data_IF_473926731077
#
_entry.id   IF_473926731077
#
_cell.length_a   1.000
_cell.length_b   1.000
_cell.length_c   1.000
_cell.angle_alpha   90.00
_cell.angle_beta   90.00
_cell.angle_gamma   90.00
#
_symmetry.space_group_name_H-M   'P 1'
#
loop_
_entity.id
_entity.type
_entity.pdbx_description
1 polymer ?
#
# COMPACT_ATOMS: atom_id res chain seq x y z
N UNK A 1 18.13 27.03 -1.55
CA UNK A 1 17.40 27.01 -2.45
C UNK A 1 18.44 25.34 -2.54
N UNK A 2 18.32 24.42 -2.01
CA UNK A 2 18.75 22.93 -2.44
C UNK A 2 17.96 22.41 -3.15
N UNK A 3 17.81 21.57 -4.21
CA UNK A 3 17.33 20.43 -4.66
C UNK A 3 17.45 19.22 -4.04
N UNK A 4 16.28 18.58 -3.59
CA UNK A 4 16.32 17.35 -2.80
C UNK A 4 16.07 16.70 -4.62
N UNK A 5 16.97 15.69 -4.78
CA UNK A 5 16.70 14.37 -5.70
C UNK A 5 16.03 13.54 -5.05
N UNK A 6 14.91 13.06 -4.81
CA UNK A 6 14.17 11.72 -5.00
C UNK A 6 14.82 10.95 -5.77
N UNK A 7 15.17 9.92 -5.34
CA UNK A 7 16.12 8.65 -5.54
C UNK A 7 14.62 7.71 -4.77
N UNK A 8 14.65 7.52 -6.55
CA UNK A 8 12.99 6.38 -5.59
C UNK A 8 13.56 4.88 -5.58
N UNK A 9 13.52 3.88 -4.45
CA UNK A 9 13.63 2.75 -4.78
C UNK A 9 14.28 1.72 -5.74
N UNK A 10 15.26 1.44 -6.30
CA UNK A 10 15.16 0.58 -6.84
C UNK A 10 15.34 -1.25 -6.66
N UNK A 11 14.52 -1.17 -5.56
CA UNK A 11 13.86 -2.56 -5.30
C UNK A 11 12.27 -3.06 -5.36
N UNK A 12 12.61 -3.68 -6.86
CA UNK A 12 11.14 -4.64 -6.82
C UNK A 12 10.81 -5.36 -5.65
N UNK A 13 9.63 -4.64 -5.56
CA UNK A 13 8.84 -5.80 -4.45
C UNK A 13 8.05 -6.46 -5.21
N UNK A 14 8.18 -8.09 -5.31
CA UNK A 14 7.79 -8.57 -5.60
C UNK A 14 5.97 -8.80 -5.01
N UNK A 15 4.63 -8.63 -5.71
CA UNK A 15 3.56 -8.84 -4.57
C UNK A 15 3.19 -10.15 -3.92
N UNK A 16 3.05 -10.18 -2.62
CA UNK A 16 2.98 -10.98 -2.05
C UNK A 16 1.60 -12.06 -2.60
N UNK A 17 1.99 -13.49 -2.84
CA UNK A 17 1.41 -14.34 -2.80
C UNK A 17 0.32 -14.63 -2.07
N UNK A 18 -1.25 -14.13 -2.80
CA UNK A 18 -2.20 -14.78 -1.65
C UNK A 18 -2.26 -15.88 -1.73
N UNK A 19 -2.06 -16.69 -0.58
CA UNK A 19 -2.43 -17.93 -0.69
C UNK A 19 -4.06 -17.85 0.43
N UNK A 20 -5.19 -19.09 0.02
CA UNK A 20 -6.54 -19.09 0.12
C UNK A 20 -6.81 -18.75 1.93
N UNK A 21 -7.78 -18.72 2.40
CA UNK A 21 -9.07 -18.27 3.11
C UNK A 21 -9.66 -19.38 2.75
N UNK A 22 -10.25 -20.46 3.33
CA UNK A 22 -11.31 -21.72 3.16
C UNK A 22 -12.92 -20.48 3.85
N UNK A 23 -13.79 -20.87 2.56
CA UNK A 23 -15.17 -20.38 3.55
C UNK A 23 -15.58 -21.33 4.60
N UNK A 24 -16.59 -20.99 5.44
CA UNK A 24 -17.17 -21.70 6.51
C UNK A 24 -18.61 -22.05 5.66
N UNK A 25 -18.74 -23.00 5.59
CA UNK A 25 -19.85 -23.83 5.13
C UNK A 25 -20.43 -25.38 6.12
N UNK A 26 -20.75 -24.99 7.08
CA UNK A 26 -20.98 -26.35 7.95
C UNK A 26 -22.42 -25.94 8.85
N UNK A 27 -23.29 -26.72 7.86
CA UNK A 27 -24.75 -27.06 8.39
C UNK A 27 -24.94 -28.30 8.73
N UNK A 28 -24.84 -28.18 10.30
CA UNK A 28 -25.08 -29.15 11.24
C UNK A 28 -26.65 -29.74 11.54
N UNK A 29 -26.88 -30.81 11.32
CA UNK A 29 -28.24 -31.17 11.55
C UNK A 29 -29.02 -31.91 12.84
N UNK A 30 -29.81 -31.43 13.35
CA UNK A 30 -30.18 -31.87 14.76
C UNK A 30 -30.64 -33.64 14.60
N UNK A 31 -30.15 -34.45 15.75
CA UNK A 31 -31.08 -35.40 16.16
C UNK A 31 -30.87 -35.74 17.50
N UNK A 32 -32.34 -35.59 18.14
CA UNK A 32 -32.61 -36.04 19.33
C UNK A 32 -32.10 -37.03 19.87
N UNK A 33 -31.61 -37.88 21.28
CA UNK A 33 -32.30 -38.84 22.23
C UNK A 33 -32.07 -38.41 23.51
N UNK A 34 -33.44 -39.07 24.41
CA UNK A 34 -33.28 -38.52 25.58
C UNK A 34 -32.83 -39.30 27.09
N UNK A 35 -32.86 -38.62 28.33
CA UNK A 35 -32.76 -39.19 29.48
C UNK A 35 -32.92 -38.16 30.76
N UNK A 36 -33.47 -38.37 31.40
CA UNK A 36 -34.13 -37.53 32.73
C UNK A 36 -33.59 -38.52 34.03
N UNK A 37 -33.74 -37.78 35.27
CA UNK A 37 -32.88 -37.00 35.81
C UNK A 37 -32.20 -37.41 37.04
N UNK A 38 -31.02 -36.64 37.41
CA UNK A 38 -30.59 -37.16 38.83
C UNK A 38 -29.73 -35.86 39.21
N UNK A 39 -30.77 -35.85 40.28
CA UNK A 39 -30.69 -34.29 41.40
C UNK A 39 -29.05 -34.43 41.91
N UNK A 40 -28.10 -33.65 42.04
CA UNK A 40 -27.44 -32.93 42.96
C UNK A 40 -26.49 -31.86 42.50
N UNK A 41 -26.22 -31.23 43.81
CA UNK A 41 -25.61 -29.99 43.59
C UNK A 41 -25.81 -28.27 42.94
N UNK A 42 -26.12 -27.72 43.80
CA UNK A 42 -26.13 -26.10 43.77
C UNK A 42 -24.83 -25.81 43.62
N UNK A 43 -24.79 -25.38 41.88
CA UNK A 43 -23.46 -24.59 41.56
C UNK A 43 -23.77 -23.27 41.37
N UNK A 44 -23.07 -22.37 42.07
CA UNK A 44 -23.25 -20.88 41.71
C UNK A 44 -23.60 -20.28 40.34
N UNK A 45 -24.44 -19.83 40.37
CA UNK A 45 -25.09 -18.80 39.37
C UNK A 45 -23.36 -17.86 39.04
N UNK A 46 -22.89 -18.40 38.27
CA UNK A 46 -21.56 -17.14 37.83
C UNK A 46 -22.89 -16.05 37.21
N UNK A 47 -22.83 -15.19 37.70
CA UNK A 47 -23.72 -13.86 37.43
C UNK A 47 -23.44 -13.40 36.22
N UNK A 48 -23.98 -13.84 35.23
CA UNK A 48 -23.44 -13.26 33.47
C UNK A 48 -23.09 -12.01 34.05
N UNK A 49 -22.58 -11.07 33.99
CA UNK A 49 -21.90 -9.59 33.92
C UNK A 49 -23.02 -9.58 32.57
N UNK A 50 -23.16 -7.86 32.88
CA UNK A 50 -24.50 -6.95 31.86
C UNK A 50 -23.31 -7.19 30.67
N UNK A 51 -23.74 -7.36 29.60
CA UNK A 51 -23.41 -6.75 28.12
C UNK A 51 -22.83 -5.63 28.47
N UNK A 52 -21.54 -4.69 27.83
CA UNK A 52 -20.63 -3.71 28.47
C UNK A 52 -22.09 -2.92 26.94
N UNK A 53 -21.65 -1.44 28.01
CA UNK A 53 -22.62 -0.25 27.46
C UNK A 53 -21.87 -0.10 25.51
N UNK A 54 -22.80 0.00 24.53
CA UNK A 54 -23.07 0.47 23.44
C UNK A 54 -21.48 1.15 23.24
N UNK A 55 -20.61 1.37 22.60
CA UNK A 55 -19.21 2.17 21.87
C UNK A 55 -20.19 4.29 22.03
N UNK A 56 -19.21 5.01 22.46
CA UNK A 56 -19.74 6.04 22.45
C UNK A 56 -18.79 6.81 21.49
N UNK A 57 -18.99 7.79 20.86
CA UNK A 57 -18.64 8.66 20.43
C UNK A 57 -17.65 9.65 20.67
N UNK A 58 -16.52 10.32 20.42
CA UNK A 58 -16.27 11.56 20.97
C UNK A 58 -17.09 12.78 20.62
N UNK A 59 -17.05 13.81 21.62
CA UNK A 59 -17.39 14.96 20.49
C UNK A 59 -16.51 16.01 19.90
N UNK A 60 -15.27 15.29 19.91
CA UNK A 60 -14.13 15.90 18.81
C UNK A 60 -13.50 15.33 18.30
N UNK A 61 -12.88 15.52 17.10
CA UNK A 61 -12.08 15.10 16.12
C UNK A 61 -10.67 14.47 17.01
N UNK A 62 -10.57 12.72 16.01
CA UNK A 62 -9.03 12.67 16.70
C UNK A 62 -7.53 13.26 16.78
N UNK A 63 -7.22 14.78 15.88
CA UNK A 63 -6.20 15.39 16.19
C UNK A 63 -5.89 15.72 17.64
N UNK A 64 -4.65 15.20 17.30
CA UNK A 64 -3.41 15.48 18.22
C UNK A 64 -3.92 15.02 19.92
N UNK A 65 -4.64 14.09 20.11
CA UNK A 65 -4.98 12.94 21.22
C UNK A 65 -5.20 11.69 21.32
N UNK A 66 -5.42 10.79 21.72
CA UNK A 66 -5.45 9.37 21.91
C UNK A 66 -6.57 8.80 21.12
N UNK A 67 -6.60 8.29 20.77
CA UNK A 67 -7.50 6.90 20.31
C UNK A 67 -7.98 6.55 21.29
N UNK A 68 -9.48 6.75 21.62
CA UNK A 68 -10.37 5.39 22.66
C UNK A 68 -10.76 4.88 22.00
N UNK A 69 -10.95 3.75 23.46
CA UNK A 69 -11.69 1.82 23.14
C UNK A 69 -12.42 2.26 22.36
N UNK A 70 -13.15 2.81 22.45
CA UNK A 70 -14.67 2.96 21.77
C UNK A 70 -14.48 3.50 19.95
N UNK A 71 -13.56 3.75 19.90
CA UNK A 71 -12.91 4.11 18.08
C UNK A 71 -12.41 2.88 18.32
N UNK A 72 -11.38 2.09 18.53
CA UNK A 72 -10.57 1.47 18.51
C UNK A 72 -11.79 -0.45 18.21
N UNK A 73 -12.54 -0.52 19.03
CA UNK A 73 -13.78 -1.19 18.33
C UNK A 73 -14.44 -0.94 17.37
N UNK A 74 -14.49 0.21 17.23
CA UNK A 74 -15.46 0.29 16.43
C UNK A 74 -15.08 0.29 14.91
N UNK A 75 -13.85 0.90 14.78
CA UNK A 75 -13.12 0.47 13.28
C UNK A 75 -12.64 -0.81 13.29
N UNK A 76 -12.44 -1.74 14.15
CA UNK A 76 -12.01 -3.39 13.97
C UNK A 76 -13.01 -3.81 14.20
N UNK A 77 -14.27 -4.05 13.96
CA UNK A 77 -15.45 -4.25 14.71
C UNK A 77 -15.29 -6.36 14.98
N UNK A 78 -14.02 -6.84 13.91
CA UNK A 78 -13.93 -8.34 13.99
C UNK A 78 -12.64 -8.68 15.11
N UNK A 79 -12.04 -7.54 15.85
CA UNK A 79 -11.34 -7.67 16.82
C UNK A 79 -11.84 -8.40 18.20
N UNK A 80 -10.77 -8.77 18.64
CA UNK A 80 -11.24 -9.49 20.30
C UNK A 80 -11.06 -8.07 20.74
N UNK A 81 -11.88 -7.96 22.06
CA UNK A 81 -11.49 -7.07 23.36
C UNK A 81 -10.05 -6.99 23.61
N UNK A 82 -9.41 -8.32 23.72
CA UNK A 82 -8.36 -8.23 24.19
C UNK A 82 -6.85 -7.72 23.45
N UNK A 83 -7.30 -7.62 22.00
CA UNK A 83 -6.73 -7.44 20.83
C UNK A 83 -6.46 -5.55 20.56
N UNK A 84 -7.92 -5.00 21.24
CA UNK A 84 -8.29 -4.32 21.23
C UNK A 84 -7.10 -3.16 22.28
N UNK A 85 -7.53 -3.63 23.58
CA UNK A 85 -6.72 -3.41 24.62
C UNK A 85 -5.36 -3.40 24.57
N UNK A 86 -4.97 -4.60 24.06
CA UNK A 86 -3.28 -5.02 23.63
C UNK A 86 -2.40 -3.83 22.60
N UNK A 87 -3.13 -3.56 21.48
CA UNK A 87 -3.07 -2.57 20.66
C UNK A 87 -3.19 -1.09 20.37
N UNK A 88 -3.63 -1.12 21.47
CA UNK A 88 -5.00 0.47 21.40
C UNK A 88 -3.22 1.58 22.14
N UNK A 89 -2.58 1.12 23.33
CA UNK A 89 -1.73 1.74 23.90
C UNK A 89 -0.44 2.34 22.84
N UNK A 90 0.04 0.73 22.29
CA UNK A 90 1.19 0.82 21.47
C UNK A 90 0.79 1.69 20.05
N UNK A 91 -0.45 1.77 19.67
CA UNK A 91 -0.58 2.66 18.49
C UNK A 91 -0.87 4.26 19.07
N UNK A 92 -1.30 4.54 19.80
CA UNK A 92 -1.21 6.07 20.80
C UNK A 92 0.37 6.65 20.88
N UNK A 93 1.48 5.66 21.50
CA UNK A 93 2.33 5.78 21.29
C UNK A 93 2.97 6.04 20.65
N UNK A 94 2.99 5.34 19.52
CA UNK A 94 3.83 5.21 18.31
C UNK A 94 2.94 6.09 17.25
N UNK A 95 1.85 6.48 17.39
CA UNK A 95 1.30 7.92 16.15
C UNK A 95 1.95 9.08 16.79
N UNK A 96 2.48 9.11 18.08
CA UNK A 96 3.18 10.51 18.89
C UNK A 96 4.31 10.65 18.28
N UNK A 97 4.88 9.29 18.33
CA UNK A 97 6.38 8.78 17.74
C UNK A 97 6.48 9.19 15.72
N UNK A 98 5.88 8.71 15.39
CA UNK A 98 6.18 9.07 14.32
C UNK A 98 4.82 10.33 13.04
N UNK A 99 4.32 10.67 13.99
CA UNK A 99 4.14 12.06 13.82
C UNK A 99 2.24 11.98 12.99
N UNK A 100 1.59 10.86 13.02
CA UNK A 100 0.58 10.45 12.56
C UNK A 100 -0.55 11.14 13.55
N UNK A 101 -0.71 12.73 13.85
CA UNK A 101 -1.50 12.65 15.04
C UNK A 101 -2.48 13.30 14.46
N UNK A 102 -3.21 13.83 13.19
CA UNK A 102 -4.14 14.05 12.51
C UNK A 102 -5.37 13.23 12.41
N UNK A 103 -6.58 13.73 12.73
CA UNK A 103 -7.73 12.63 12.27
C UNK A 103 -7.52 11.71 11.31
N UNK A 104 -6.94 12.33 10.19
CA UNK A 104 -7.19 12.08 8.68
C UNK A 104 -5.63 11.40 8.78
N UNK A 105 -5.20 11.67 9.15
CA UNK A 105 -3.53 10.21 8.91
C UNK A 105 -4.15 9.37 9.90
N UNK A 106 -4.84 9.23 10.55
CA UNK A 106 -4.97 8.28 11.42
C UNK A 106 -6.24 7.55 11.00
N UNK A 107 -6.95 7.92 10.28
CA UNK A 107 -8.20 7.26 9.66
C UNK A 107 -7.40 6.56 8.50
N UNK A 108 -6.48 7.04 7.69
CA UNK A 108 -6.06 6.33 6.61
C UNK A 108 -5.21 5.17 6.90
N UNK A 109 -4.64 5.54 8.22
CA UNK A 109 -3.65 4.58 8.46
C UNK A 109 -3.86 3.32 9.04
N UNK A 110 -5.19 3.65 9.84
CA UNK A 110 -6.17 2.51 10.42
C UNK A 110 -7.06 1.64 9.34
N UNK A 111 -7.30 2.28 8.17
CA UNK A 111 -8.13 1.63 6.95
C UNK A 111 -7.09 1.17 6.44
N UNK A 112 -5.65 1.07 6.11
CA UNK A 112 -5.26 -0.23 5.87
C UNK A 112 -4.68 -1.14 6.80
N UNK A 113 -4.99 -1.11 7.89
CA UNK A 113 -4.45 -2.05 9.25
C UNK A 113 -5.64 -3.38 9.03
N UNK A 114 -6.88 -2.90 8.97
CA UNK A 114 -7.76 -3.66 9.32
C UNK A 114 -7.59 -5.26 8.16
N UNK A 115 -7.79 -4.65 6.32
CA UNK A 115 -7.72 -5.61 5.85
C UNK A 115 -6.20 -6.49 5.66
N UNK A 116 -5.28 -5.86 6.38
CA UNK A 116 -4.09 -6.49 6.58
C UNK A 116 -3.77 -7.36 7.49
N UNK A 117 -4.78 -7.06 8.87
CA UNK A 117 -5.15 -8.18 9.81
C UNK A 117 -5.62 -9.03 10.22
N UNK A 118 -6.93 -8.94 9.22
CA UNK A 118 -8.10 -9.55 9.59
C UNK A 118 -8.77 -9.02 10.61
N UNK A 119 -8.38 -7.67 11.30
CA UNK A 119 -8.77 -6.88 12.00
C UNK A 119 -8.22 -6.96 13.24
N UNK A 120 -6.89 -7.13 13.05
CA UNK A 120 -5.67 -7.31 14.03
C UNK A 120 -5.47 -8.82 14.84
N UNK A 121 -6.69 -9.45 14.30
CA UNK A 121 -6.03 -11.10 14.02
C UNK A 121 -5.05 -11.68 13.79
N UNK A 122 -4.42 -11.59 13.01
CA UNK A 122 -3.23 -12.13 12.46
C UNK A 122 -2.49 -11.01 12.33
N UNK A 123 -1.04 -11.39 13.04
CA UNK A 123 0.24 -10.65 12.89
C UNK A 123 1.39 -11.30 11.88
N UNK A 124 1.26 -12.62 11.33
CA UNK A 124 1.94 -13.20 10.81
C UNK A 124 1.26 -14.12 9.67
N UNK A 125 1.57 -13.60 7.99
CA UNK A 125 0.90 -14.05 6.51
C UNK A 125 1.08 -15.41 6.93
N UNK A 126 0.14 -16.24 6.32
CA UNK A 126 -0.24 -17.92 6.12
C UNK A 126 -0.09 -18.23 4.77
N UNK A 127 0.84 -18.82 4.63
CA UNK A 127 1.43 -19.81 3.60
C UNK A 127 2.23 -19.09 2.88
N UNK A 128 2.85 -18.27 2.62
CA UNK A 128 4.10 -17.60 2.52
C UNK A 128 5.36 -18.01 3.19
N UNK A 129 6.31 -18.33 2.64
CA UNK A 129 7.75 -18.47 2.91
C UNK A 129 8.74 -17.64 2.79
N UNK A 130 9.34 -16.50 3.42
CA UNK A 130 10.18 -15.73 2.32
C UNK A 130 11.40 -15.89 3.56
N UNK A 131 11.85 -17.25 3.42
CA UNK A 131 12.78 -17.49 3.92
C UNK A 131 12.92 -17.25 5.65
N UNK A 132 12.15 -16.89 6.44
CA UNK A 132 11.84 -16.66 7.67
C UNK A 132 11.64 -15.16 7.79
N UNK A 133 11.71 -14.74 6.76
CA UNK A 133 10.92 -13.03 6.64
C UNK A 133 9.10 -12.86 6.02
N UNK A 134 8.61 -13.54 6.91
CA UNK A 134 7.30 -13.28 6.19
C UNK A 134 6.84 -11.93 6.15
N UNK A 135 5.65 -11.41 5.69
CA UNK A 135 4.58 -10.52 6.16
C UNK A 135 4.35 -11.06 7.73
N UNK A 136 4.68 -9.61 8.47
CA UNK A 136 4.06 -9.66 10.18
C UNK A 136 4.16 -8.46 10.39
N UNK A 137 3.19 -7.98 11.68
CA UNK A 137 2.70 -6.68 11.72
C UNK A 137 1.66 -6.31 11.51
N UNK A 138 1.20 -4.88 12.14
CA UNK A 138 0.12 -4.35 10.87
C UNK A 138 -0.05 -3.95 9.79
N UNK A 139 1.35 -3.85 9.07
CA UNK A 139 1.24 -3.20 7.97
C UNK A 139 2.03 -4.65 7.09
N UNK A 140 1.96 -5.76 7.54
CA UNK A 140 2.95 -7.12 6.85
C UNK A 140 4.30 -6.75 6.58
N UNK A 141 5.40 -6.39 7.49
CA UNK A 141 6.74 -6.07 6.85
C UNK A 141 7.13 -7.62 6.10
N UNK A 142 7.86 -7.56 5.59
CA UNK A 142 8.48 -8.73 4.49
C UNK A 142 9.29 -8.10 3.54
N UNK A 143 10.14 -9.51 3.50
CA UNK A 143 11.15 -9.65 3.13
C UNK A 143 12.83 -9.29 4.04
N UNK A 144 14.09 -9.97 4.30
CA UNK A 144 14.81 -9.76 4.69
C UNK A 144 15.86 -8.07 4.67
N UNK A 145 15.43 -7.86 3.28
CA UNK A 145 15.73 -6.07 3.63
C UNK A 145 15.15 -5.15 4.49
N UNK A 146 13.42 -5.48 4.35
CA UNK A 146 13.20 -4.61 5.16
C UNK A 146 12.89 -4.72 6.58
N UNK A 147 13.01 -5.79 7.19
CA UNK A 147 13.57 -6.09 8.71
C UNK A 147 14.85 -5.55 9.31
N UNK A 148 15.76 -5.51 8.23
CA UNK A 148 16.79 -5.34 8.69
C UNK A 148 17.42 -3.96 8.46
N UNK A 149 16.41 -2.58 7.61
CA UNK A 149 16.18 -1.35 7.46
C UNK A 149 15.38 -1.12 8.82
N UNK A 150 13.96 -1.90 9.25
CA UNK A 150 13.61 -1.78 10.37
C UNK A 150 14.17 -1.67 11.96
N UNK A 151 15.15 -2.79 11.89
CA UNK A 151 15.75 -3.30 13.02
C UNK A 151 17.30 -2.08 13.66
N UNK A 152 17.53 -1.08 11.95
CA UNK A 152 18.65 -0.46 12.06
C UNK A 152 17.81 0.99 12.47
N UNK A 153 16.87 1.15 12.42
CA UNK A 153 16.13 2.37 12.82
C UNK A 153 15.52 2.25 14.27
N UNK A 154 15.42 1.29 14.58
CA UNK A 154 14.59 1.39 16.08
C UNK A 154 16.03 0.73 17.06
N UNK A 155 17.30 0.50 16.20
CA UNK A 155 18.35 -0.04 17.34
C UNK A 155 18.28 -1.62 17.86
N UNK A 156 17.80 -2.36 17.05
CA UNK A 156 16.87 -3.89 17.73
C UNK A 156 17.26 -5.00 16.51
N UNK A 157 17.88 -5.99 16.66
CA UNK A 157 18.29 -6.80 15.54
C UNK A 157 16.26 -7.51 15.53
N UNK A 158 16.49 -7.93 14.21
CA UNK A 158 15.02 -8.50 13.99
C UNK A 158 15.54 -9.90 12.62
N UNK A 159 16.54 -10.03 12.70
CA UNK A 159 16.98 -11.16 11.59
C UNK A 159 17.06 -12.79 12.59
N UNK A 160 16.92 -13.33 11.41
CA UNK A 160 16.86 -14.76 12.16
C UNK A 160 15.65 -15.13 13.05
N UNK A 161 15.97 -15.79 14.09
CA UNK A 161 15.23 -16.45 14.84
C UNK A 161 14.33 -14.73 15.69
N UNK A 162 15.13 -13.91 15.78
CA UNK A 162 14.10 -12.71 16.41
C UNK A 162 13.22 -11.83 15.75
N UNK A 163 12.85 -12.52 13.98
CA UNK A 163 12.03 -11.72 13.27
C UNK A 163 10.88 -11.88 13.92
N UNK A 164 10.31 -12.95 14.73
CA UNK A 164 8.99 -13.48 15.26
C UNK A 164 8.53 -12.59 15.95
N UNK A 165 9.41 -11.56 16.68
CA UNK A 165 9.25 -10.73 17.62
C UNK A 165 8.77 -9.01 17.15
N UNK A 166 8.59 -9.19 15.95
CA UNK A 166 7.54 -8.31 15.10
C UNK A 166 6.15 -8.63 15.25
N UNK A 167 5.50 -10.06 15.56
CA UNK A 167 4.46 -10.24 15.98
C UNK A 167 3.86 -9.76 17.07
N UNK A 168 4.82 -9.34 18.12
CA UNK A 168 4.40 -8.62 19.58
C UNK A 168 3.99 -7.40 19.37
N UNK A 169 2.77 -7.23 19.87
CA UNK A 169 2.08 -5.90 19.88
C UNK A 169 2.68 -4.70 19.46
N UNK A 170 4.08 -4.63 20.53
CA UNK A 170 4.48 -3.31 20.49
C UNK A 170 5.60 -2.89 19.16
N UNK A 171 6.15 -3.75 18.37
CA UNK A 171 6.74 -4.02 17.53
C UNK A 171 5.93 -4.37 15.87
N UNK A 172 4.97 -4.98 16.30
CA UNK A 172 3.73 -4.89 15.20
C UNK A 172 3.28 -3.63 14.55
N UNK A 173 3.05 -2.62 15.79
CA UNK A 173 2.26 -0.97 15.68
C UNK A 173 3.90 -0.53 15.31
N UNK A 174 5.33 -0.17 15.98
CA UNK A 174 6.05 1.05 15.30
C UNK A 174 6.76 0.20 14.16
N UNK A 175 6.85 -0.78 13.68
CA UNK A 175 7.14 -1.09 12.77
C UNK A 175 6.44 -0.70 11.72
N UNK A 176 4.96 -1.25 11.90
CA UNK A 176 4.03 -0.40 10.59
C UNK A 176 3.83 1.44 10.61
N UNK A 177 4.08 1.81 11.79
CA UNK A 177 4.42 3.15 12.15
C UNK A 177 5.75 3.91 11.47
N UNK A 178 6.64 3.35 11.50
CA UNK A 178 7.66 3.46 10.94
C UNK A 178 7.74 3.66 9.71
N UNK A 179 7.33 1.94 9.47
CA UNK A 179 6.83 1.81 7.91
C UNK A 179 5.80 2.97 6.86
N UNK A 180 4.68 3.59 7.33
CA UNK A 180 4.10 4.58 7.14
C UNK A 180 4.92 5.86 7.49
N UNK A 181 5.40 6.72 7.76
CA UNK A 181 6.02 8.10 8.05
C UNK A 181 7.64 8.06 7.63
N UNK A 182 8.25 7.14 8.08
CA UNK A 182 10.05 7.19 7.68
C UNK A 182 10.39 6.41 6.24
N UNK A 183 9.54 5.00 6.19
CA UNK A 183 10.07 4.61 5.27
C UNK A 183 9.15 4.67 3.80
N UNK A 184 8.03 4.84 3.87
CA UNK A 184 7.59 5.17 2.49
C UNK A 184 6.47 6.81 2.54
N UNK A 185 6.65 7.54 3.73
CA UNK A 185 6.12 8.53 3.58
C UNK A 185 4.83 9.29 3.01
N UNK A 186 3.71 8.25 4.39
CA UNK A 186 2.60 8.10 3.38
C UNK A 186 1.89 8.98 4.19
N UNK A 187 2.14 10.38 5.44
CA UNK A 187 1.41 11.40 5.92
C UNK A 187 1.01 12.82 4.83
N UNK A 188 2.02 12.61 3.95
CA UNK A 188 1.29 13.87 3.01
C UNK A 188 0.57 13.21 2.41
N UNK A 189 0.16 11.94 1.43
CA UNK A 189 -1.04 11.25 0.90
C UNK A 189 -2.41 11.50 1.60
N UNK A 190 -1.72 10.71 2.66
CA UNK A 190 -3.46 10.96 3.52
C UNK A 190 -3.73 12.51 4.43
N UNK A 191 -3.36 13.37 4.14
CA UNK A 191 -3.56 15.10 4.22
C UNK A 191 -3.99 15.14 2.94
N UNK A 192 -4.30 14.61 2.06
CA UNK A 192 -4.56 14.87 0.37
C UNK A 192 -5.81 13.55 0.49
N UNK A 193 -6.22 13.41 1.18
CA UNK A 193 -6.92 12.39 1.25
C UNK A 193 -7.13 11.17 0.31
N UNK A 194 -5.83 11.04 -0.44
CA UNK A 194 -5.33 10.37 -1.41
C UNK A 194 -5.15 8.37 -0.93
N UNK A 195 -6.51 7.82 -0.56
CA UNK A 195 -6.62 6.29 -0.51
C UNK A 195 -5.52 5.68 -1.57
N UNK A 196 -6.19 5.85 -2.70
CA UNK A 196 -5.29 5.05 -4.12
C UNK A 196 -4.16 4.86 -3.75
N UNK A 197 -3.68 6.17 -4.00
CA UNK A 197 -1.92 5.77 -4.18
C UNK A 197 -1.35 5.34 -2.63
N UNK A 198 -2.41 5.66 -1.58
CA UNK A 198 -2.01 5.00 -0.19
C UNK A 198 -1.37 3.67 -0.37
N UNK A 199 -2.88 2.88 -0.67
CA UNK A 199 -3.08 1.70 -1.28
C UNK A 199 -1.78 0.81 -2.08
N UNK A 200 -2.06 1.53 -3.29
CA UNK A 200 -1.07 1.09 -4.33
C UNK A 200 0.50 1.23 -3.79
N UNK A 201 1.00 2.25 -2.81
CA UNK A 201 2.33 2.37 -2.29
C UNK A 201 2.47 1.08 -1.18
N UNK A 202 1.35 0.47 -0.37
CA UNK A 202 1.52 -0.50 0.62
C UNK A 202 1.56 -1.50 -0.02
N UNK A 203 0.15 -2.19 -1.01
CA UNK A 203 -0.37 -3.51 -1.52
C UNK A 203 0.84 -3.65 -3.03
N UNK A 204 1.35 -2.14 -3.96
CA UNK A 204 1.68 -2.59 -4.87
C UNK A 204 0.46 -2.71 -6.76
N UNK A 205 -0.51 -1.97 -5.44
CA UNK A 205 -1.73 -2.48 -6.70
C UNK A 205 -3.01 -2.15 -5.73
N UNK A 206 -4.35 -2.84 -6.03
CA UNK A 206 -5.41 -1.94 -5.61
C UNK A 206 -6.11 -3.09 -5.09
N UNK A 207 -5.23 -4.40 -4.43
CA UNK A 207 -5.55 -5.62 -3.10
C UNK A 207 -6.37 -4.93 -2.34
N UNK A 208 -7.96 -5.42 -1.74
CA UNK A 208 -8.27 -4.50 -1.01
C UNK A 208 -9.23 -3.35 -0.73
N UNK A 209 -9.09 -2.66 -2.00
CA UNK A 209 -8.95 -1.40 -2.37
C UNK A 209 -10.82 -0.67 -1.60
N UNK A 210 -11.32 -1.77 -2.04
CA UNK A 210 -13.28 -1.58 -1.49
C UNK A 210 -13.18 -1.50 -0.05
N UNK A 211 -12.46 -2.84 0.91
CA UNK A 211 -12.39 -2.45 1.87
C UNK A 211 -11.63 -1.40 2.61
N UNK A 212 -10.78 -1.40 2.13
CA UNK A 212 -9.74 -0.43 3.01
C UNK A 212 -10.83 0.97 2.88
N UNK A 213 -11.57 1.69 1.60
CA UNK A 213 -12.16 2.51 1.40
C UNK A 213 -13.44 2.72 1.95
N UNK A 214 -13.95 1.38 2.68
CA UNK A 214 -15.06 0.91 3.63
C UNK A 214 -15.00 1.27 4.73
N UNK A 215 -13.73 0.88 5.31
CA UNK A 215 -13.02 1.33 6.81
C UNK A 215 -12.77 2.70 7.04
N UNK A 216 -12.22 3.22 6.07
CA UNK A 216 -11.82 4.64 5.87
C UNK A 216 -13.10 5.40 6.02
N UNK A 217 -14.46 5.33 5.51
CA UNK A 217 -15.63 5.73 5.77
C UNK A 217 -15.80 5.28 7.41
N UNK A 218 -15.76 4.91 7.65
CA UNK A 218 -15.85 4.05 9.32
C UNK A 218 -15.22 5.11 10.14
N UNK A 219 -13.99 5.08 9.94
CA UNK A 219 -12.76 5.50 10.66
C UNK A 219 -13.25 7.76 10.54
N UNK A 220 -13.13 7.86 9.45
CA UNK A 220 -13.93 9.10 8.88
C UNK A 220 -14.90 9.69 10.08
N UNK A 221 -16.13 8.65 10.46
CA UNK A 221 -17.22 8.80 11.13
C UNK A 221 -16.81 8.94 12.53
N UNK A 222 -16.21 7.68 12.83
CA UNK A 222 -15.53 7.34 14.45
C UNK A 222 -14.46 8.73 14.81
N UNK A 223 -13.56 8.93 13.72
CA UNK A 223 -12.23 10.28 14.20
C UNK A 223 -12.91 11.62 14.24
N UNK A 224 -14.24 11.52 14.03
CA UNK A 224 -15.03 13.27 13.31
C UNK A 224 -14.03 13.89 12.55
N UNK A 225 -13.82 13.07 11.16
CA UNK A 225 -13.37 13.89 10.36
C UNK A 225 -13.44 14.92 9.47
N UNK A 226 -15.01 14.48 8.99
CA UNK A 226 -15.62 15.59 8.81
C UNK A 226 -16.00 17.20 9.07
N UNK A 227 -15.92 16.51 10.77
CA UNK A 227 -16.56 18.29 11.32
C UNK A 227 -15.37 18.57 12.02
N UNK A 228 -14.06 18.26 11.57
CA UNK A 228 -12.54 18.98 12.28
C UNK A 228 -12.17 20.30 11.54
N UNK A 229 -11.92 21.01 12.73
CA UNK A 229 -11.68 22.19 12.17
C UNK A 229 -9.87 22.62 11.44
N UNK A 230 -9.42 21.61 11.49
CA UNK A 230 -8.04 21.36 10.95
C UNK A 230 -7.53 20.62 10.06
N UNK A 231 -9.05 20.30 9.38
CA UNK A 231 -8.88 19.02 8.35
C UNK A 231 -10.14 19.43 7.69
N UNK A 232 -9.82 19.88 6.18
CA UNK A 232 -11.11 20.12 5.18
C UNK A 232 -10.66 19.17 4.00
N UNK A 233 -12.03 17.67 3.75
CA UNK A 233 -11.95 16.68 3.41
C UNK A 233 -13.02 17.17 2.36
N UNK A 234 -13.77 18.31 2.75
CA UNK A 234 -15.31 18.47 2.02
C UNK A 234 -16.34 17.22 2.59
N UNK A 235 -17.13 16.92 1.31
CA UNK A 235 -17.95 15.82 2.11
C UNK A 235 -17.48 14.76 1.17
N UNK A 236 -16.31 14.68 1.03
CA UNK A 236 -15.75 13.58 0.07
C UNK A 236 -15.02 12.35 0.39
N UNK A 237 -15.09 11.27 0.72
CA UNK A 237 -14.33 10.61 1.34
C UNK A 237 -12.95 9.80 0.77
N UNK A 238 -13.61 10.16 -0.68
CA UNK A 238 -12.08 9.91 -1.50
C UNK A 238 -11.87 10.93 -2.21
N UNK A 239 -10.62 11.54 -3.20
CA UNK A 239 -10.88 12.29 -4.52
C UNK A 239 -11.14 11.73 -5.87
N UNK A 240 -11.01 12.68 -7.12
CA UNK A 240 -11.01 11.86 -7.99
C UNK A 240 -9.99 11.18 -8.73
N UNK A 241 -10.07 10.24 -9.50
CA UNK A 241 -9.02 10.18 -10.41
C UNK A 241 -7.82 11.07 -10.94
N UNK A 242 -8.29 11.74 -10.97
CA UNK A 242 -7.46 12.63 -11.82
C UNK A 242 -6.83 13.88 -10.64
N UNK A 243 -6.86 13.68 -9.79
CA UNK A 243 -6.68 14.36 -8.30
C UNK A 243 -5.82 13.51 -7.58
N UNK A 244 -5.58 11.97 -7.78
CA UNK A 244 -4.88 11.21 -6.85
C UNK A 244 -3.31 11.53 -7.86
N UNK A 245 -2.41 10.83 -6.69
CA UNK A 245 -1.30 10.43 -7.04
C UNK A 245 -0.76 9.74 -8.24
N UNK A 246 -1.46 8.20 -8.12
CA UNK A 246 -2.16 7.24 -8.72
C UNK A 246 -1.90 7.82 -10.53
N UNK A 247 -2.72 8.58 -10.96
CA UNK A 247 -2.85 9.52 -12.14
C UNK A 247 -1.35 9.88 -12.72
N UNK A 248 -0.56 10.30 -12.22
CA UNK A 248 0.94 10.56 -12.65
C UNK A 248 2.32 9.82 -12.40
N UNK A 249 1.53 8.52 -12.09
CA UNK A 249 2.56 7.41 -11.50
C UNK A 249 1.73 6.58 -13.24
N UNK A 250 2.45 6.20 -14.05
CA UNK A 250 2.39 5.11 -15.36
C UNK A 250 2.41 4.17 -14.98
N UNK A 251 2.74 3.44 -14.40
CA UNK A 251 2.59 1.81 -13.41
C UNK A 251 1.45 1.99 -12.48
N UNK A 252 0.97 2.92 -11.75
CA UNK A 252 -0.20 3.14 -11.42
C UNK A 252 -1.39 3.45 -11.43
N UNK A 253 -1.43 4.25 -12.75
CA UNK A 253 -2.76 4.41 -13.75
C UNK A 253 -3.17 2.83 -14.60
N UNK A 254 -1.60 2.23 -14.79
CA UNK A 254 -1.84 0.86 -15.63
C UNK A 254 -2.92 -0.36 -14.26
N UNK A 255 -2.51 -0.17 -13.43
CA UNK A 255 -3.04 -1.07 -12.13
C UNK A 255 -4.12 -0.72 -12.00
N UNK A 256 -4.70 0.60 -12.02
CA UNK A 256 -6.08 1.71 -12.00
C UNK A 256 -7.23 1.30 -12.71
N UNK A 257 -6.49 1.21 -14.31
CA UNK A 257 -7.12 0.58 -15.29
C UNK A 257 -7.26 -0.73 -15.35
N UNK A 258 -6.15 -1.83 -14.74
CA UNK A 258 -6.17 -3.14 -14.60
C UNK A 258 -7.32 -3.49 -13.49
N UNK A 259 -7.56 -3.09 -12.20
CA UNK A 259 -8.40 -2.99 -11.30
C UNK A 259 -9.53 -2.97 -11.80
N UNK A 260 -10.09 -2.01 -12.45
CA UNK A 260 -11.17 -1.69 -12.95
C UNK A 260 -11.93 -2.78 -14.52
N UNK A 261 -11.00 -3.15 -14.97
CA UNK A 261 -11.08 -4.44 -15.74
C UNK A 261 -11.49 -5.24 -15.40
N UNK A 262 -13.18 -5.62 -15.98
CA UNK A 262 -13.76 -6.86 -15.31
C UNK A 262 -13.14 -7.93 -15.62
N UNK A 263 -12.52 -7.86 -17.16
CA UNK A 263 -11.91 -8.98 -17.77
C UNK A 263 -10.64 -9.74 -16.84
N UNK A 264 -9.76 -8.70 -16.44
CA UNK A 264 -8.75 -9.09 -15.70
C UNK A 264 -8.91 -9.83 -14.26
N UNK A 265 -10.16 -9.88 -13.88
CA UNK A 265 -10.50 -11.04 -12.66
C UNK A 265 -9.76 -10.26 -12.11
N UNK A 266 -9.39 -9.09 -11.24
CA UNK A 266 -8.60 -8.70 -10.59
C UNK A 266 -9.63 -8.67 -8.70
N UNK A 267 -8.75 -9.26 -7.90
CA UNK A 267 -9.50 -8.84 -6.16
C UNK A 267 -9.52 -7.54 -5.84
N UNK A 268 -10.51 -6.80 -5.37
CA UNK A 268 -10.08 -5.83 -4.74
C UNK A 268 -11.06 -4.65 -4.52
N UNK A 269 -11.45 -4.58 -6.30
CA UNK A 269 -12.96 -4.01 -6.49
C UNK A 269 -13.65 -4.42 -6.92
N UNK A 270 -14.91 -4.91 -6.60
CA UNK A 270 -16.02 -5.57 -6.11
C UNK A 270 -17.29 -5.09 -7.12
N UNK A 271 -16.80 -4.09 -8.02
CA UNK A 271 -17.69 -3.52 -9.08
C UNK A 271 -16.42 -2.91 -9.92
N UNK A 272 -16.28 -3.69 -11.04
CA UNK A 272 -14.80 -2.13 -11.53
C UNK A 272 -15.88 -1.44 -12.65
N UNK A 273 -15.25 -0.56 -12.65
CA UNK A 273 -16.12 0.98 -13.84
C UNK A 273 -15.65 0.62 -14.93
N UNK A 274 -16.13 0.84 -15.90
CA UNK A 274 -15.54 0.77 -17.47
C UNK A 274 -14.98 2.49 -17.46
N UNK A 275 -15.43 3.54 -16.89
CA UNK A 275 -15.00 4.37 -17.11
C UNK A 275 -13.71 4.68 -16.65
N UNK A 276 -13.48 4.65 -15.19
CA UNK A 276 -12.19 4.05 -14.37
C UNK A 276 -11.49 3.67 -14.99
N UNK A 277 -11.61 2.27 -15.97
CA UNK A 277 -10.98 1.53 -16.56
C UNK A 277 -9.91 1.95 -17.57
N UNK A 278 -10.63 2.78 -18.68
CA UNK A 278 -10.66 3.95 -19.53
C UNK A 278 -9.81 4.74 -19.14
N UNK A 279 -9.92 5.16 -18.30
CA UNK A 279 -8.87 6.38 -16.96
C UNK A 279 -8.03 6.27 -16.94
N UNK A 280 -7.54 4.63 -16.51
CA UNK A 280 -6.29 4.66 -15.93
C UNK A 280 -5.45 4.02 -17.28
N UNK A 281 -6.49 3.30 -18.25
CA UNK A 281 -5.26 3.11 -19.42
C UNK A 281 -5.49 4.27 -20.35
N UNK A 282 -5.86 4.82 -20.52
CA UNK A 282 -5.63 5.94 -21.63
C UNK A 282 -4.63 6.71 -20.10
N UNK A 283 -4.75 7.16 -19.25
CA UNK A 283 -3.52 7.99 -18.68
C UNK A 283 -1.89 7.15 -18.55
N UNK A 284 -2.16 5.96 -18.71
CA UNK A 284 -0.73 4.78 -18.94
C UNK A 284 -0.36 5.28 -20.57
N UNK A 285 -1.10 5.26 -21.39
CA UNK A 285 -0.82 5.55 -22.89
C UNK A 285 -0.27 6.89 -22.69
N UNK A 286 -0.65 7.96 -22.08
CA UNK A 286 -0.26 9.68 -22.04
C UNK A 286 0.88 9.74 -21.88
N UNK A 287 1.19 8.95 -20.79
CA UNK A 287 2.09 8.99 -19.94
C UNK A 287 3.44 8.55 -20.54
N UNK A 288 3.06 7.57 -21.36
CA UNK A 288 4.26 6.38 -22.17
C UNK A 288 4.50 7.37 -23.07
N UNK A 289 3.40 7.90 -24.08
CA UNK A 289 4.01 8.87 -25.23
C UNK A 289 4.59 9.93 -24.97
N UNK A 290 4.38 10.67 -23.77
CA UNK A 290 5.59 11.74 -23.00
C UNK A 290 7.02 11.16 -22.72
N UNK A 291 6.71 10.27 -21.96
CA UNK A 291 8.42 9.54 -21.65
C UNK A 291 8.88 9.07 -23.30
N UNK A 292 8.37 8.63 -23.99
CA UNK A 292 8.74 8.62 -26.04
C UNK A 292 9.23 9.51 -26.42
N UNK A 293 8.16 10.63 -26.32
CA UNK A 293 8.88 12.28 -27.12
C UNK A 293 10.06 12.75 -26.27
N UNK A 294 10.04 12.29 -24.81
CA UNK A 294 11.58 12.69 -24.05
C UNK A 294 12.83 12.29 -24.80
N UNK A 295 12.82 10.94 -25.07
CA UNK A 295 13.53 9.89 -24.96
C UNK A 295 13.96 10.40 -26.89
N UNK A 296 12.89 10.45 -27.31
CA UNK A 296 13.29 10.85 -29.00
C UNK A 296 14.31 12.30 -28.79
N UNK A 297 13.79 13.54 -27.99
CA UNK A 297 14.09 14.70 -28.25
C UNK A 297 15.47 14.19 -27.92
N UNK A 298 16.05 13.46 -26.84
CA UNK A 298 17.00 13.72 -25.96
C UNK A 298 18.07 13.05 -27.54
N UNK A 299 17.56 11.57 -27.82
CA UNK A 299 18.76 11.07 -28.88
C UNK A 299 19.00 12.00 -30.26
N UNK A 300 17.81 12.53 -30.27
CA UNK A 300 18.17 14.13 -31.91
C UNK A 300 19.14 14.97 -30.80
N UNK A 301 18.97 15.38 -29.59
CA UNK A 301 19.78 16.16 -29.29
C UNK A 301 21.46 16.05 -29.46
N UNK A 302 21.58 14.46 -28.78
CA UNK A 302 22.91 13.63 -29.10
C UNK A 302 23.24 13.52 -30.28
N UNK A 303 22.21 13.26 -31.34
CA UNK A 303 22.73 12.76 -33.10
C UNK A 303 23.59 14.46 -33.42
N UNK A 304 22.80 15.18 -32.79
CA UNK A 304 22.81 16.78 -33.39
C UNK A 304 24.27 17.34 -32.69
N UNK A 305 24.91 16.92 -31.56
CA UNK A 305 26.01 17.46 -30.78
C UNK A 305 27.14 16.39 -31.70
N UNK A 306 26.75 14.84 -31.76
CA UNK A 306 27.89 14.20 -32.39
C UNK A 306 28.02 14.34 -34.14
N UNK A 307 27.24 14.90 -34.85
CA UNK A 307 27.47 15.79 -35.63
C UNK A 307 27.81 17.03 -36.05
N UNK A 308 27.66 17.94 -35.17
CA UNK A 308 28.41 18.85 -35.02
C UNK A 308 30.10 18.80 -34.34
N UNK A 309 30.30 17.98 -33.69
CA UNK A 309 31.78 17.61 -33.09
C UNK A 309 32.36 16.97 -34.46
N UNK A 310 31.93 16.19 -35.80
CA UNK A 310 32.04 15.50 -36.30
C UNK A 310 33.02 16.25 -37.56
N UNK A 311 31.54 17.25 -37.87
CA UNK A 311 31.63 18.53 -38.38
C UNK A 311 33.10 19.16 -38.53
N UNK A 312 32.97 19.68 -37.24
CA UNK A 312 34.44 20.62 -36.58
C UNK A 312 35.92 19.64 -36.28
N UNK A 313 35.90 18.26 -36.47
CA UNK A 313 37.00 17.69 -36.67
C UNK A 313 37.12 18.02 -38.35
N UNK A 314 36.46 17.38 -39.06
CA UNK A 314 36.72 17.59 -40.62
C UNK A 314 37.04 18.88 -40.99
N UNK A 315 36.59 20.08 -40.42
CA UNK A 315 37.14 21.35 -40.94
C UNK A 315 38.80 22.04 -40.48
N UNK A 316 38.49 20.84 -39.53
CA UNK A 316 39.91 20.82 -38.50
C UNK A 316 41.05 20.38 -39.61
N UNK A 317 40.76 19.33 -39.92
CA UNK A 317 41.42 18.05 -40.94
C UNK A 317 41.92 18.79 -42.02
N UNK A 318 41.06 19.95 -42.56
CA UNK A 318 41.01 20.28 -44.02
C UNK A 318 41.83 21.74 -43.72
N UNK A 319 42.79 21.72 -42.51
CA UNK A 319 43.85 23.08 -42.60
C UNK A 319 44.92 22.56 -42.20
N UNK A 320 45.33 20.97 -42.26
CA UNK A 320 46.34 20.22 -42.10
C UNK A 320 46.56 19.01 -42.86
N UNK A 321 47.76 18.99 -43.46
CA UNK A 321 47.86 17.99 -44.58
C UNK A 321 48.22 16.27 -43.86
N UNK A 322 48.01 15.55 -44.70
CA UNK A 322 47.89 13.93 -44.86
C UNK A 322 47.81 12.73 -44.00
N UNK A 323 47.07 11.58 -44.86
CA UNK A 323 46.11 10.58 -44.32
C UNK A 323 46.74 9.59 -43.30
N UNK A 324 46.14 9.26 -42.14
CA UNK A 324 46.46 8.44 -41.39
C UNK A 324 45.05 7.05 -41.29
N UNK A 325 45.34 5.91 -40.93
CA UNK A 325 44.51 4.93 -40.84
C UNK A 325 43.26 4.34 -39.92
N UNK A 326 42.33 4.19 -39.95
CA UNK A 326 41.17 4.45 -38.74
C UNK A 326 41.55 2.76 -37.75
N UNK A 327 41.74 3.12 -36.70
CA UNK A 327 41.10 2.63 -35.56
C UNK A 327 39.44 2.11 -35.18
N UNK A 328 38.97 0.96 -34.97
CA UNK A 328 37.93 0.57 -34.31
C UNK A 328 37.68 0.68 -33.23
N UNK A 329 36.36 1.37 -32.95
CA UNK A 329 35.81 1.16 -32.00
C UNK A 329 35.31 0.14 -30.97
N UNK A 330 35.13 -0.12 -29.65
CA UNK A 330 34.97 -0.84 -28.50
C UNK A 330 33.45 -0.79 -28.42
N UNK A 331 32.98 -1.64 -27.91
CA UNK A 331 31.50 -1.95 -27.51
C UNK A 331 31.09 -1.44 -25.48
N UNK A 332 30.42 -0.46 -25.08
CA UNK A 332 29.81 -0.19 -24.19
C UNK A 332 28.99 -1.26 -23.81
N UNK A 333 28.89 -1.54 -22.50
CA UNK A 333 27.76 -2.79 -21.72
C UNK A 333 26.15 -2.38 -21.30
N UNK A 334 25.31 -2.43 -22.18
CA UNK A 334 23.90 -2.58 -21.89
C UNK A 334 23.35 -2.65 -20.69
N UNK A 335 23.43 -1.21 -19.83
CA UNK A 335 22.78 -1.28 -18.91
C UNK A 335 21.07 -2.15 -18.47
N UNK A 336 20.87 -2.59 -17.88
CA UNK A 336 19.63 -3.85 -17.35
C UNK A 336 18.05 -3.10 -17.47
N UNK A 337 17.23 -3.41 -18.41
CA UNK A 337 15.60 -2.38 -18.23
C UNK A 337 15.06 -3.04 -17.40
N UNK A 338 14.47 -1.40 -16.47
CA UNK A 338 13.88 -1.67 -15.06
C UNK A 338 12.37 -2.56 -15.84
N UNK A 339 11.89 -2.64 -16.46
CA UNK A 339 10.59 -3.35 -17.03
C UNK A 339 9.93 -4.97 -16.47
N UNK A 340 11.02 -5.31 -15.51
CA UNK A 340 11.27 -6.87 -15.18
C UNK A 340 9.72 -7.25 -14.18
N UNK A 341 9.03 -6.89 -13.50
CA UNK A 341 8.45 -6.76 -12.54
C UNK A 341 6.68 -7.61 -13.10
N UNK A 342 6.40 -7.28 -14.48
CA UNK A 342 5.56 -7.20 -15.47
C UNK A 342 4.92 -7.32 -16.60
N UNK A 343 5.92 -8.05 -17.06
CA UNK A 343 6.08 -7.82 -18.55
C UNK A 343 5.32 -9.16 -19.00
N UNK A 344 4.62 -9.93 -19.00
CA UNK A 344 3.82 -10.93 -19.52
C UNK A 344 2.05 -10.40 -19.12
N UNK A 345 1.73 -9.83 -18.61
CA UNK A 345 0.04 -9.06 -18.39
C UNK A 345 0.24 -7.88 -19.15
N UNK A 346 1.31 -7.37 -19.40
CA UNK A 346 1.10 -5.88 -20.08
C UNK A 346 0.38 -5.94 -21.68
N UNK A 347 0.99 -7.00 -21.96
CA UNK A 347 1.00 -6.65 -23.34
C UNK A 347 -0.70 -7.47 -24.01
N UNK A 348 -1.04 -8.27 -23.34
CA UNK A 348 -2.54 -8.77 -23.76
C UNK A 348 -3.65 -7.67 -23.34
N UNK A 349 -3.13 -7.09 -22.11
CA UNK A 349 -4.34 -6.13 -21.32
C UNK A 349 -4.10 -5.26 -22.19
N UNK A 350 -3.52 -4.44 -22.55
CA UNK A 350 -3.08 -3.32 -23.53
C UNK A 350 -3.62 -3.40 -24.98
N UNK A 351 -3.67 -4.50 -25.67
CA UNK A 351 -4.29 -5.23 -26.98
C UNK A 351 -5.63 -5.33 -27.23
N UNK A 352 -6.28 -5.69 -25.61
CA UNK A 352 -7.85 -5.71 -25.83
C UNK A 352 -8.24 -4.41 -25.62
N UNK A 353 -7.37 -3.86 -24.87
CA UNK A 353 -8.29 -2.56 -24.33
C UNK A 353 -8.41 -1.17 -25.25
N UNK A 354 -7.91 -1.56 -26.46
CA UNK A 354 -7.47 -0.52 -27.56
C UNK A 354 -8.23 -1.27 -28.86
N UNK A 355 -8.96 -2.01 -28.77
CA UNK A 355 -9.97 -2.62 -29.75
C UNK A 355 -11.06 -1.56 -29.69
N UNK A 356 -11.69 -1.08 -28.81
CA UNK A 356 -12.72 -0.39 -28.48
C UNK A 356 -12.61 0.97 -29.01
N UNK A 357 -10.85 1.56 -29.07
CA UNK A 357 -10.43 3.20 -29.80
C UNK A 357 -10.51 2.79 -31.16
N UNK A 358 -11.17 2.72 -31.82
CA UNK A 358 -10.84 3.70 -33.57
C UNK A 358 -11.87 4.50 -33.88
#
# INVERSE_FOLDING_TARGET
MGEFRHQGPTGGAHPPGQAKLPGSTGKHKASESGGTPGSVGKHDAASKAAPPPPPQKSLVCACNRDLTHDEMVSVFPKATEANCVAFLPMLNDSFKTYGITTCLRKAHFLAQVGPETGDLKWMKEIGAHHGGYEGRGLLQLTSEPNYKAYGKAVTHDFLGEHAKEVEEPKWAVDSATWFWDKYRDLSPWADKNDLRFICCRINGGFNGYDDRHDRLAIAFDWLLVHTCKTVNIGDATYIPFEKSEVHDWRIFAFAWGLWNDASANRKGIAKPDANERKAGYQRYLDLQAAEDLKTLSKLKAEAAAKAAKAAKAAAKAHHGAAPESPATPASDPKLPDPDLAYGYTRTKAIAKATEGVK
#
